data_IF_971851927247
#
_entry.id   IF_971851927247
#
_cell.length_a   1.000
_cell.length_b   1.000
_cell.length_c   1.000
_cell.angle_alpha   90.00
_cell.angle_beta   90.00
_cell.angle_gamma   90.00
#
_symmetry.space_group_name_H-M   'P 1'
#
loop_
_entity.id
_entity.type
_entity.pdbx_description
1 polymer ?
#
# COMPACT_ATOMS: atom_id res chain seq x y z
N UNK A 1 -44.60 7.08 24.85
CA UNK A 1 -44.25 7.69 23.32
C UNK A 1 -43.36 7.90 22.48
N UNK A 2 -43.45 7.15 21.59
CA UNK A 2 -41.51 6.93 20.67
C UNK A 2 -41.87 8.64 19.71
N UNK A 3 -40.60 9.10 20.05
CA UNK A 3 -39.58 9.71 18.39
C UNK A 3 -38.30 9.90 19.07
N UNK A 4 -37.82 9.19 17.45
CA UNK A 4 -36.49 9.36 17.23
C UNK A 4 -35.89 10.23 16.52
N UNK A 5 -34.86 10.55 16.29
CA UNK A 5 -34.24 11.31 15.62
C UNK A 5 -32.91 12.18 15.59
N UNK A 6 -31.69 11.44 15.72
CA UNK A 6 -30.04 12.04 15.34
C UNK A 6 -28.80 11.14 15.22
N UNK A 7 -29.18 10.21 14.17
CA UNK A 7 -28.34 9.89 13.30
C UNK A 7 -27.94 10.58 12.57
N UNK A 8 -27.55 11.80 12.78
CA UNK A 8 -26.74 12.72 11.44
C UNK A 8 -25.97 11.59 10.47
N UNK A 9 -25.64 11.56 9.61
CA UNK A 9 -24.43 11.06 8.97
C UNK A 9 -23.22 10.92 9.70
N UNK A 10 -22.84 9.64 10.10
CA UNK A 10 -21.26 9.90 10.58
C UNK A 10 -20.34 9.82 9.89
N UNK A 11 -19.50 10.80 10.05
CA UNK A 11 -18.66 11.60 9.31
C UNK A 11 -17.60 9.86 8.85
N UNK A 12 -17.88 9.70 7.60
CA UNK A 12 -16.98 8.65 6.82
C UNK A 12 -15.35 9.05 7.52
N UNK A 13 -15.10 7.65 8.76
CA UNK A 13 -13.96 7.71 9.31
C UNK A 13 -12.75 7.25 8.30
N UNK A 14 -12.28 7.51 8.24
CA UNK A 14 -10.66 6.84 7.65
C UNK A 14 -10.43 5.72 9.02
N UNK A 15 -9.76 4.14 8.32
CA UNK A 15 -10.32 3.07 8.89
C UNK A 15 -9.94 1.92 7.96
N UNK A 16 -9.57 0.69 8.42
CA UNK A 16 -9.61 -1.00 7.58
C UNK A 16 -10.86 -1.12 7.49
N UNK A 17 -10.68 -1.21 6.25
CA UNK A 17 -12.32 -2.06 5.46
C UNK A 17 -11.60 -3.25 4.76
N UNK A 18 -10.49 -3.55 4.85
CA UNK A 18 -10.51 -5.68 4.93
C UNK A 18 -8.93 -5.60 5.66
N UNK A 19 -8.93 -6.58 6.10
CA UNK A 19 -7.96 -7.60 6.51
C UNK A 19 -8.11 -8.94 6.42
N UNK A 20 -7.18 -9.67 5.52
CA UNK A 20 -7.11 -10.83 5.31
C UNK A 20 -6.15 -11.60 5.23
N UNK A 21 -5.74 -12.80 5.64
CA UNK A 21 -4.98 -13.88 5.78
C UNK A 21 -5.03 -14.18 3.81
N UNK A 22 -3.85 -14.81 3.52
CA UNK A 22 -4.13 -15.41 2.06
C UNK A 22 -3.05 -16.16 1.91
N UNK A 23 -2.76 -17.23 0.65
CA UNK A 23 -1.86 -17.85 0.62
C UNK A 23 -1.45 -17.79 -1.14
N UNK A 24 0.15 -17.07 -1.21
CA UNK A 24 0.20 -16.45 -2.79
C UNK A 24 1.53 -17.37 -2.88
N UNK A 25 0.82 -18.95 -3.82
CA UNK A 25 1.70 -19.87 -4.07
C UNK A 25 1.88 -20.98 -2.89
N UNK A 26 2.95 -20.62 -2.80
CA UNK A 26 4.02 -21.65 -1.39
C UNK A 26 4.25 -20.55 -0.33
N UNK A 27 3.44 -18.99 -0.41
CA UNK A 27 3.73 -18.53 0.85
C UNK A 27 2.43 -17.92 1.46
N UNK A 28 2.83 -17.76 2.98
CA UNK A 28 1.62 -16.78 3.47
C UNK A 28 1.82 -15.01 3.44
N UNK A 29 0.88 -14.78 2.84
CA UNK A 29 0.54 -13.07 2.48
C UNK A 29 -1.05 -12.49 3.92
N UNK A 30 -0.79 -11.18 3.67
CA UNK A 30 -1.66 -10.56 4.35
C UNK A 30 -2.40 -9.48 3.32
N UNK A 31 -3.62 -9.23 2.74
CA UNK A 31 -4.53 -8.65 2.14
C UNK A 31 -4.95 -7.54 3.25
N UNK A 32 -4.56 -6.11 2.75
CA UNK A 32 -5.30 -5.01 4.05
C UNK A 32 -5.55 -3.88 3.21
N UNK A 33 -6.46 -3.56 3.29
CA UNK A 33 -7.18 -2.21 2.87
C UNK A 33 -7.53 -1.02 3.79
N UNK A 34 -7.74 -0.14 3.71
CA UNK A 34 -7.74 1.09 4.22
C UNK A 34 -9.00 1.83 3.47
N UNK A 35 -9.89 2.77 3.77
CA UNK A 35 -10.09 3.81 3.18
C UNK A 35 -9.50 5.10 4.33
N UNK A 36 -9.09 5.89 3.82
CA UNK A 36 -9.16 7.23 3.87
C UNK A 36 -10.24 8.46 3.47
N UNK A 37 -10.69 9.04 4.76
CA UNK A 37 -12.41 9.55 4.46
C UNK A 37 -11.66 11.39 3.99
N UNK A 38 -10.27 11.63 4.39
CA UNK A 38 -9.62 13.43 4.01
C UNK A 38 -10.12 13.65 2.41
N UNK A 39 -9.31 12.14 2.00
CA UNK A 39 -9.03 12.05 0.63
C UNK A 39 -10.21 11.10 -0.35
N UNK A 40 -11.18 10.72 0.66
CA UNK A 40 -12.38 9.84 -0.24
C UNK A 40 -11.31 8.58 -0.97
N UNK A 41 -10.46 8.15 -0.52
CA UNK A 41 -9.27 7.27 -1.57
C UNK A 41 -9.27 6.20 -0.49
N UNK A 42 -9.63 4.52 -1.21
CA UNK A 42 -9.02 3.67 -0.70
C UNK A 42 -7.58 3.01 -1.22
N UNK A 43 -6.87 2.56 -0.38
CA UNK A 43 -5.55 1.85 -0.22
C UNK A 43 -5.78 0.83 0.01
N UNK A 44 -5.21 -0.43 -0.87
CA UNK A 44 -4.50 -1.39 -0.80
C UNK A 44 -3.12 -1.74 -0.85
N UNK A 45 -2.83 -2.71 0.30
CA UNK A 45 -1.52 -3.60 0.48
C UNK A 45 -1.64 -4.62 0.27
N UNK A 46 -0.45 -5.47 -0.42
CA UNK A 46 -0.31 -7.28 0.24
C UNK A 46 1.14 -7.23 1.05
N UNK A 47 0.82 -7.82 1.88
CA UNK A 47 2.11 -8.04 2.61
C UNK A 47 2.52 -9.50 2.82
N UNK A 48 3.52 -9.79 2.73
CA UNK A 48 3.87 -11.25 2.07
C UNK A 48 5.23 -12.18 2.70
N UNK A 49 5.19 -12.69 3.16
CA UNK A 49 6.13 -13.64 4.08
C UNK A 49 5.99 -13.29 5.53
N UNK A 50 7.30 -13.00 6.15
CA UNK A 50 7.52 -12.23 8.00
C UNK A 50 7.89 -11.74 7.75
N UNK A 51 6.64 -10.41 8.17
CA UNK A 51 6.50 -9.01 8.54
C UNK A 51 6.80 -8.19 9.54
N UNK A 52 5.77 -9.47 10.71
CA UNK A 52 5.98 -8.82 11.84
C UNK A 52 7.09 -9.13 12.50
N UNK A 53 7.74 -7.83 13.21
CA UNK A 53 9.05 -7.52 14.07
C UNK A 53 10.52 -7.47 12.45
N UNK A 54 9.74 -7.05 11.35
CA UNK A 54 10.88 -7.33 10.15
C UNK A 54 11.66 -6.02 10.33
N UNK A 55 12.99 -5.64 9.62
CA UNK A 55 13.31 -4.38 9.84
C UNK A 55 13.43 -4.30 8.26
N UNK A 56 13.54 -3.11 7.53
CA UNK A 56 13.76 -2.74 6.19
C UNK A 56 13.07 -3.54 5.51
N UNK A 57 11.89 -3.22 5.68
CA UNK A 57 11.04 -4.45 4.90
C UNK A 57 11.00 -3.84 3.43
N UNK A 58 11.11 -4.44 2.55
CA UNK A 58 11.23 -3.67 1.11
C UNK A 58 9.54 -3.34 0.62
N UNK A 59 9.59 -2.06 -0.25
CA UNK A 59 8.00 -1.56 -0.57
C UNK A 59 7.88 -1.54 -1.73
N UNK A 60 7.13 -1.67 -2.76
CA UNK A 60 6.97 -2.06 -4.11
C UNK A 60 5.33 -1.75 -4.33
N UNK A 61 5.27 -0.44 -5.36
CA UNK A 61 4.48 0.24 -6.02
C UNK A 61 3.85 -0.57 -7.03
N UNK A 62 2.86 -1.21 -7.05
CA UNK A 62 2.46 -2.47 -8.40
C UNK A 62 1.11 -1.61 -8.80
N UNK A 63 0.76 -1.80 -9.99
CA UNK A 63 -0.77 -1.64 -10.31
C UNK A 63 -1.67 -3.06 -9.23
N UNK A 64 -2.82 -2.41 -9.18
CA UNK A 64 -3.75 -2.59 -8.51
C UNK A 64 -4.04 -4.10 -8.96
N UNK A 65 -4.51 -3.87 -10.45
CA UNK A 65 -5.00 -5.11 -11.21
C UNK A 65 -4.41 -6.56 -11.11
N UNK A 66 -2.77 -5.36 -10.77
CA UNK A 66 -1.64 -7.17 -11.13
C UNK A 66 -1.15 -7.10 -9.71
N UNK A 67 -1.80 -6.81 -8.35
CA UNK A 67 -1.04 -6.75 -7.12
C UNK A 67 -1.00 -8.13 -6.82
N UNK A 68 -1.58 -8.72 -7.06
CA UNK A 68 -2.12 -10.84 -6.64
C UNK A 68 -0.87 -11.27 -7.36
N UNK A 69 -0.75 -10.98 -8.57
CA UNK A 69 0.25 -11.92 -9.34
C UNK A 69 1.46 -11.50 -9.19
N UNK A 70 1.68 -10.19 -8.69
CA UNK A 70 3.02 -9.69 -8.58
C UNK A 70 3.63 -10.17 -7.00
N UNK A 71 2.49 -10.24 -6.09
CA UNK A 71 2.62 -10.85 -5.16
C UNK A 71 3.14 -12.72 -5.20
N UNK A 72 2.44 -13.16 -5.86
CA UNK A 72 2.78 -14.49 -6.17
C UNK A 72 4.33 -14.72 -6.80
N UNK A 73 4.50 -13.46 -7.50
CA UNK A 73 6.01 -14.01 -7.79
C UNK A 73 7.29 -13.58 -6.92
N UNK A 74 6.83 -12.98 -5.73
CA UNK A 74 7.60 -11.98 -4.82
C UNK A 74 8.41 -13.21 -4.42
N UNK A 75 9.87 -13.44 -4.33
CA UNK A 75 11.16 -13.94 -4.09
C UNK A 75 11.77 -14.22 -2.62
N UNK A 76 11.50 -12.42 -2.13
CA UNK A 76 12.02 -11.68 -0.60
C UNK A 76 11.11 -12.73 0.51
N UNK A 77 12.19 -12.83 1.00
CA UNK A 77 11.45 -13.35 2.66
C UNK A 77 10.43 -12.58 3.03
N UNK A 78 10.50 -11.45 3.27
CA UNK A 78 9.47 -10.28 3.44
C UNK A 78 9.00 -9.52 2.20
N UNK A 79 8.45 -8.79 2.00
CA UNK A 79 7.62 -7.66 0.86
C UNK A 79 6.53 -7.85 1.32
N UNK A 80 6.53 -5.68 0.97
CA UNK A 80 5.24 -5.09 1.08
C UNK A 80 5.02 -5.02 -0.45
N UNK A 81 3.80 -5.25 -0.99
CA UNK A 81 3.64 -4.52 -2.03
C UNK A 81 2.39 -3.47 -1.87
N UNK A 82 2.37 -2.09 -2.06
CA UNK A 82 1.14 -1.10 -2.43
C UNK A 82 0.61 -0.93 -3.98
N UNK A 83 -0.25 -1.07 -3.37
CA UNK A 83 -1.39 -1.06 -4.89
C UNK A 83 -1.81 0.30 -5.31
N UNK A 84 -1.28 0.60 -6.43
CA UNK A 84 -1.42 2.27 -6.86
C UNK A 84 -2.43 1.85 -7.64
N UNK A 85 -3.44 3.02 -7.37
CA UNK A 85 -5.01 2.93 -8.24
C UNK A 85 -4.56 4.02 -9.52
N UNK A 86 -4.45 3.75 -10.64
CA UNK A 86 -4.24 4.49 -11.88
C UNK A 86 -5.02 5.91 -11.73
N UNK A 87 -4.39 7.22 -11.12
CA UNK A 87 -5.46 8.22 -11.76
C UNK A 87 -4.37 8.45 -13.20
N UNK A 88 -5.26 7.74 -14.34
CA UNK A 88 -4.66 8.07 -15.52
C UNK A 88 -3.97 7.14 -16.16
N UNK A 89 -4.09 6.61 -17.10
CA UNK A 89 -3.19 5.47 -17.88
C UNK A 89 -1.95 5.66 -18.60
N UNK A 90 -0.98 5.93 -17.89
CA UNK A 90 0.14 6.29 -18.44
C UNK A 90 1.76 6.39 -17.19
N UNK A 91 2.70 5.81 -17.76
CA UNK A 91 3.75 6.02 -17.11
C UNK A 91 4.33 6.56 -15.80
N UNK A 92 3.52 8.23 -16.38
CA UNK A 92 3.59 9.17 -15.41
C UNK A 92 3.41 9.03 -14.10
N UNK A 93 1.76 8.24 -14.27
CA UNK A 93 1.12 7.73 -12.55
C UNK A 93 2.17 6.81 -12.11
N UNK A 94 2.24 5.88 -12.36
CA UNK A 94 3.19 5.40 -11.38
C UNK A 94 4.44 5.67 -10.51
N UNK A 95 5.21 6.77 -11.46
CA UNK A 95 5.94 7.44 -11.14
C UNK A 95 5.71 8.77 -10.08
N UNK A 96 4.62 9.00 -10.02
CA UNK A 96 3.49 9.89 -9.64
C UNK A 96 3.25 9.04 -8.06
N UNK A 97 2.87 8.09 -8.37
CA UNK A 97 2.01 7.31 -6.81
C UNK A 97 3.41 6.92 -5.64
N UNK A 98 5.02 6.74 -6.72
CA UNK A 98 5.76 6.70 -5.89
C UNK A 98 6.02 7.34 -5.35
N UNK A 99 6.07 8.45 -6.14
CA UNK A 99 6.79 9.97 -4.95
C UNK A 99 5.48 10.52 -4.05
N UNK A 100 4.43 9.55 -4.11
CA UNK A 100 3.29 10.04 -3.12
C UNK A 100 3.53 9.21 -1.46
N UNK A 101 3.46 8.00 -2.15
CA UNK A 101 4.21 6.83 -1.19
C UNK A 101 5.58 7.55 -0.46
N UNK A 102 6.39 7.69 -1.41
CA UNK A 102 7.81 8.15 -0.36
C UNK A 102 7.57 9.61 0.25
N UNK A 103 7.10 10.55 -0.08
CA UNK A 103 6.20 11.56 0.80
C UNK A 103 5.16 11.49 2.31
N UNK A 104 4.12 10.14 1.91
CA UNK A 104 3.69 10.25 2.92
C UNK A 104 4.71 9.16 4.16
N UNK A 105 5.45 8.24 3.86
CA UNK A 105 6.51 7.77 4.46
C UNK A 105 7.32 8.80 5.26
N UNK A 106 7.87 9.90 4.79
CA UNK A 106 8.64 10.78 5.38
C UNK A 106 7.53 11.90 6.09
N UNK A 107 6.35 12.53 5.74
CA UNK A 107 5.92 13.45 6.13
C UNK A 107 5.15 12.67 7.31
N UNK A 108 4.04 11.75 6.88
CA UNK A 108 3.11 11.37 7.58
C UNK A 108 2.15 10.94 6.41
N UNK A 109 0.61 10.08 7.01
CA UNK A 109 -0.46 10.10 5.69
C UNK A 109 -1.00 8.70 6.06
N UNK A 110 -2.00 8.69 5.82
CA UNK A 110 -2.68 7.16 5.09
C UNK A 110 -2.12 5.92 5.05
N UNK A 111 -1.13 6.19 3.75
CA UNK A 111 -0.12 4.99 3.74
C UNK A 111 0.88 4.64 4.70
N UNK A 112 1.47 5.66 5.39
CA UNK A 112 2.43 5.36 6.96
C UNK A 112 1.32 4.68 7.57
N UNK A 113 0.19 4.99 8.12
CA UNK A 113 -0.55 4.79 9.09
C UNK A 113 -0.97 3.36 9.03
N UNK A 114 -1.42 2.90 7.79
CA UNK A 114 -1.63 1.50 7.09
C UNK A 114 -0.30 1.22 7.34
N UNK A 115 0.70 1.15 6.61
CA UNK A 115 1.81 0.35 6.87
C UNK A 115 2.05 0.28 8.54
N UNK A 116 1.69 1.17 9.25
CA UNK A 116 1.47 0.82 10.83
C UNK A 116 0.85 -0.15 11.12
N UNK A 117 0.01 -1.00 10.56
CA UNK A 117 -0.90 -2.16 11.08
C UNK A 117 -0.18 -3.54 10.76
N UNK A 118 1.21 -3.16 9.56
CA UNK A 118 1.90 -4.24 8.67
C UNK A 118 2.14 -5.28 10.35
N UNK A 119 2.71 -4.54 11.07
CA UNK A 119 3.81 -5.06 12.28
C UNK A 119 5.53 -5.07 11.98
N UNK A 120 5.66 -4.55 10.75
CA UNK A 120 7.13 -3.86 10.69
C UNK A 120 7.51 -2.93 11.42
N UNK A 121 8.76 -3.29 11.90
CA UNK A 121 9.44 -2.29 12.74
C UNK A 121 10.36 -1.17 12.17
N UNK A 122 10.26 -1.40 10.66
CA UNK A 122 10.88 -0.37 9.26
C UNK A 122 10.66 -1.20 7.99
N UNK A 123 10.76 0.28 7.19
CA UNK A 123 10.34 0.08 5.54
C UNK A 123 11.08 0.69 4.84
N UNK A 124 11.46 0.00 3.93
CA UNK A 124 12.44 0.94 2.79
C UNK A 124 11.79 0.58 1.54
N UNK A 125 11.68 2.01 0.98
CA UNK A 125 11.78 2.36 -0.23
C UNK A 125 12.86 2.58 -1.16
N UNK A 126 13.05 1.79 -2.12
CA UNK A 126 14.26 0.87 -3.16
C UNK A 126 14.11 2.48 -4.13
N UNK A 127 14.90 3.34 -4.03
CA UNK A 127 14.96 4.70 -5.24
C UNK A 127 15.49 4.24 -6.48
N UNK A 128 14.87 3.80 -6.96
CA UNK A 128 15.08 3.25 -8.55
C UNK A 128 15.95 4.96 -9.25
N UNK A 129 16.39 5.39 -9.52
CA UNK A 129 17.12 6.36 -10.11
C UNK A 129 17.21 5.51 -11.69
N UNK A 130 16.34 4.82 -12.36
CA UNK A 130 16.52 4.37 -13.47
C UNK A 130 16.40 5.78 -14.65
N UNK A 131 17.85 6.57 -14.37
CA UNK A 131 18.06 7.19 -15.31
C UNK A 131 19.10 6.39 -15.75
N UNK A 132 19.06 5.49 -16.51
CA UNK A 132 20.34 5.35 -17.60
C UNK A 132 20.55 6.01 -18.01
N UNK A 133 21.45 7.42 -17.70
CA UNK A 133 21.67 8.08 -19.22
C UNK A 133 22.46 7.37 -20.49
N UNK A 134 21.47 7.68 -21.87
CA UNK A 134 22.00 7.07 -22.68
C UNK A 134 23.93 7.01 -22.73
N UNK A 135 24.46 6.34 -23.14
CA UNK A 135 25.81 6.76 -23.83
C UNK A 135 26.02 6.70 -24.89
N UNK A 136 26.04 8.29 -24.96
CA UNK A 136 26.40 8.61 -26.31
C UNK A 136 27.83 7.98 -26.52
N UNK A 137 27.61 7.22 -28.00
CA UNK A 137 28.65 6.64 -28.76
C UNK A 137 29.44 8.21 -29.51
#
# INVERSE_FOLDING_TARGET
MASAAGDGPQPNRSGVTLDVSLTLGSRSGRLLAYHDADWDTDYVVLMIGQIIDAQDVPIRVVDEETLLLEGGRCTRAAEILIAASPIGAGLGARRVDRRIVDSQLCTGGPIRDMLGLSGAVSVESQWCEDAALPAVA
#
